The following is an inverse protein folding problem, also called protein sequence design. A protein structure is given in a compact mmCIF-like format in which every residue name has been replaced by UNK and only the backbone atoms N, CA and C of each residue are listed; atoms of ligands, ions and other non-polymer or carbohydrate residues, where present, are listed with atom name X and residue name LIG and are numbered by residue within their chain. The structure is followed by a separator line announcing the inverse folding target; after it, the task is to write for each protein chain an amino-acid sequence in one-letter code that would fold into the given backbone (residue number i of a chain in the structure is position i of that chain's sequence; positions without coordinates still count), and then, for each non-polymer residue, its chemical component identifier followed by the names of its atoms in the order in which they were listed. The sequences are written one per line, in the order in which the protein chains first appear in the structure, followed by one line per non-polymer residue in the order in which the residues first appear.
data_IF_887064654179
#
_entry.id   IF_887064654179
#
_cell.length_a   1.000
_cell.length_b   1.000
_cell.length_c   1.000
_cell.angle_alpha   90.00
_cell.angle_beta   90.00
_cell.angle_gamma   90.00
#
_symmetry.space_group_name_H-M   'P 1'
#
loop_
_entity.id
_entity.type
_entity.pdbx_description
1 polymer ?
#
# COMPACT_ATOMS: atom_id res chain seq x y z
N UNK A 1 18.38 0.61 -6.93
CA UNK A 1 19.78 0.89 -5.41
C UNK A 1 17.74 1.07 -4.98
N UNK A 2 18.45 -0.45 -3.63
CA UNK A 2 17.37 -0.05 -2.35
C UNK A 2 16.90 0.89 -1.62
N UNK A 3 15.98 1.08 -1.33
CA UNK A 3 15.04 2.13 -0.71
C UNK A 3 14.68 1.62 0.62
N UNK A 4 14.55 0.72 0.81
CA UNK A 4 13.96 -0.15 1.80
C UNK A 4 14.46 -1.53 2.22
N UNK A 5 15.50 -1.95 3.06
CA UNK A 5 15.70 -3.08 3.71
C UNK A 5 15.56 -3.76 5.09
N UNK A 6 14.66 -4.85 5.20
CA UNK A 6 13.92 -5.31 6.46
C UNK A 6 15.04 -6.62 6.55
N UNK A 7 15.36 -6.82 7.70
CA UNK A 7 16.42 -8.59 7.63
C UNK A 7 15.72 -8.90 8.76
N UNK A 8 14.75 -10.11 9.77
CA UNK A 8 14.27 -10.24 10.49
C UNK A 8 13.56 -9.48 11.34
N UNK A 9 13.08 -8.39 10.93
CA UNK A 9 12.09 -7.33 11.57
C UNK A 9 11.14 -7.53 12.53
N UNK A 10 11.55 -7.62 13.33
CA UNK A 10 10.27 -7.29 14.53
C UNK A 10 9.89 -6.69 15.48
N UNK A 11 8.34 -6.54 15.97
CA UNK A 11 7.91 -5.65 16.87
C UNK A 11 6.74 -6.31 17.79
N UNK A 12 6.91 -5.99 19.05
CA UNK A 12 5.76 -6.76 20.01
C UNK A 12 5.47 -5.55 20.79
N UNK A 13 3.99 -5.42 20.90
CA UNK A 13 3.43 -4.69 22.02
C UNK A 13 3.27 -6.04 22.57
N UNK A 14 3.46 -5.83 24.54
CA UNK A 14 3.09 -6.90 25.71
C UNK A 14 3.24 -8.19 24.91
N UNK A 15 2.28 -9.04 25.10
CA UNK A 15 2.09 -10.19 24.41
C UNK A 15 1.82 -10.30 22.70
N UNK A 16 1.38 -9.34 22.38
CA UNK A 16 1.57 -9.26 20.75
C UNK A 16 2.39 -9.47 19.78
N UNK A 17 2.56 -9.80 19.23
CA UNK A 17 3.54 -9.57 17.77
C UNK A 17 3.25 -8.88 16.67
N UNK A 18 2.99 -7.89 17.18
CA UNK A 18 3.19 -6.73 15.45
C UNK A 18 3.16 -6.62 13.89
N UNK A 19 4.97 -7.50 14.28
CA UNK A 19 5.55 -7.95 13.33
C UNK A 19 6.53 -9.02 13.85
N UNK A 20 6.54 -10.28 12.70
CA UNK A 20 6.98 -11.47 13.17
C UNK A 20 8.14 -12.03 12.25
N UNK A 21 9.17 -11.13 12.49
CA UNK A 21 10.56 -11.61 11.40
C UNK A 21 10.08 -11.46 10.07
N UNK A 22 9.90 -9.75 9.71
CA UNK A 22 10.19 -9.91 8.60
C UNK A 22 10.79 -9.48 7.31
N UNK A 23 11.09 -9.73 6.52
CA UNK A 23 12.31 -9.83 5.34
C UNK A 23 11.68 -9.18 4.37
N UNK A 24 11.91 -7.96 3.67
CA UNK A 24 11.25 -7.17 3.21
C UNK A 24 12.47 -6.13 2.36
N UNK A 25 12.58 -6.12 0.59
CA UNK A 25 13.41 -5.64 0.04
C UNK A 25 12.12 -4.76 -1.03
N UNK A 26 13.03 -3.47 -0.90
CA UNK A 26 11.82 -2.19 -1.33
C UNK A 26 13.30 -1.58 -2.86
N UNK A 27 13.31 -1.80 -3.78
CA UNK A 27 13.75 -0.94 -5.08
C UNK A 27 13.66 0.51 -5.25
N UNK A 28 14.07 1.08 -5.81
CA UNK A 28 14.07 2.87 -6.16
C UNK A 28 12.63 2.79 -7.53
N UNK A 29 12.24 3.45 -7.47
CA UNK A 29 11.11 3.86 -8.78
C UNK A 29 10.24 2.83 -8.48
N UNK A 30 10.02 3.05 -7.50
CA UNK A 30 8.36 1.69 -7.14
C UNK A 30 7.12 2.20 -6.63
N UNK A 31 6.22 2.07 -6.88
CA UNK A 31 5.07 2.05 -6.05
C UNK A 31 4.57 0.79 -5.71
N UNK A 32 4.84 1.00 -4.30
CA UNK A 32 4.38 -0.25 -3.51
C UNK A 32 3.06 -0.52 -2.34
N UNK A 33 1.99 -1.36 -3.05
CA UNK A 33 1.16 -1.47 -2.08
C UNK A 33 1.43 -2.20 -1.10
N UNK A 34 1.42 -2.15 0.10
CA UNK A 34 1.41 -3.34 1.55
C UNK A 34 -0.32 -3.43 1.79
N UNK A 35 -0.30 -4.47 1.62
CA UNK A 35 -1.78 -4.81 1.68
C UNK A 35 -2.26 -5.98 2.99
N UNK A 36 -2.87 -6.04 3.98
CA UNK A 36 -3.88 -7.07 4.80
C UNK A 36 -4.83 -6.51 5.48
N UNK A 37 -5.37 -6.91 6.15
CA UNK A 37 -6.61 -6.79 7.21
C UNK A 37 -6.16 -5.77 8.41
N UNK A 38 -7.25 -5.38 9.10
CA UNK A 38 -6.94 -4.31 10.23
C UNK A 38 -6.07 -5.36 10.90
N UNK A 39 -5.20 -4.74 11.92
CA UNK A 39 -4.08 -5.58 12.73
C UNK A 39 -3.37 -6.64 11.99
N UNK A 40 -3.15 -6.10 10.59
CA UNK A 40 -2.36 -7.54 9.84
C UNK A 40 -0.53 -6.77 10.40
N UNK A 41 -0.43 -5.34 10.60
CA UNK A 41 1.13 -4.59 11.26
C UNK A 41 1.34 -3.87 10.45
N UNK A 42 0.44 -3.51 9.39
CA UNK A 42 0.89 -2.74 8.21
C UNK A 42 1.30 -1.06 8.96
N UNK A 43 0.40 -0.48 9.39
CA UNK A 43 0.82 0.54 10.62
C UNK A 43 2.46 0.42 11.30
N UNK A 44 2.33 -0.40 11.93
CA UNK A 44 3.40 -0.89 12.32
C UNK A 44 4.89 -1.06 11.90
N UNK A 45 4.50 -1.96 10.54
CA UNK A 45 5.75 -1.62 9.89
C UNK A 45 6.09 -0.62 9.16
N UNK A 46 4.82 0.89 8.89
CA UNK A 46 5.22 2.23 8.59
C UNK A 46 5.80 2.85 9.37
N UNK A 47 5.46 2.76 10.70
CA UNK A 47 6.01 3.21 12.25
C UNK A 47 7.71 2.91 11.98
N UNK A 48 7.78 1.90 12.01
CA UNK A 48 9.43 1.12 12.24
C UNK A 48 9.74 1.96 11.05
N UNK A 49 9.79 2.11 9.32
CA UNK A 49 10.14 3.01 8.67
C UNK A 49 10.70 3.92 8.40
N UNK A 50 9.58 4.60 9.05
CA UNK A 50 9.68 6.17 9.83
C UNK A 50 10.04 6.59 10.92
N UNK A 51 10.74 5.59 11.77
CA UNK A 51 11.51 5.58 12.97
C UNK A 51 10.92 6.28 14.11
N UNK A 52 9.71 5.76 13.84
CA UNK A 52 8.15 6.22 14.85
C UNK A 52 8.41 5.04 15.98
N UNK A 53 8.71 4.14 15.88
CA UNK A 53 8.71 2.83 17.24
C UNK A 53 10.29 2.17 16.64
N UNK A 54 10.31 1.98 17.80
CA UNK A 54 12.03 0.49 18.33
C UNK A 54 11.20 -0.36 17.47
N UNK A 55 12.70 -1.64 17.33
CA UNK A 55 12.29 -2.72 16.72
C UNK A 55 13.60 -3.52 16.74
N UNK A 56 12.90 -4.85 16.45
CA UNK A 56 14.50 -5.53 16.74
C UNK A 56 14.44 -6.04 15.02
N UNK A 57 15.59 -6.63 14.64
CA UNK A 57 16.31 -7.16 13.63
C UNK A 57 16.89 -6.10 12.96
N UNK A 58 17.15 -6.27 11.31
CA UNK A 58 18.14 -4.94 10.97
C UNK A 58 16.77 -4.29 9.81
N UNK A 59 16.96 -2.97 9.52
CA UNK A 59 16.19 -2.52 9.07
C UNK A 59 17.14 -1.33 8.49
N UNK A 60 17.26 -1.05 7.14
CA UNK A 60 17.84 0.48 6.48
C UNK A 60 16.75 0.81 5.70
N UNK A 61 16.56 2.21 5.99
CA UNK A 61 15.93 2.64 4.56
C UNK A 61 16.75 4.61 4.33
N UNK A 62 16.87 4.25 2.52
CA UNK A 62 17.91 5.04 2.09
C UNK A 62 19.33 5.43 2.73
N UNK A 63 19.35 3.72 2.79
CA UNK A 63 20.61 3.30 3.53
C UNK A 63 20.99 3.84 5.21
N UNK A 64 20.17 4.37 6.09
CA UNK A 64 20.06 4.62 7.36
C UNK A 64 18.76 4.22 8.28
N UNK A 65 19.56 4.00 9.49
CA UNK A 65 18.86 2.79 10.68
C UNK A 65 17.96 4.19 10.69
N UNK A 66 16.33 3.87 10.48
CA UNK A 66 15.03 4.73 11.14
C UNK A 66 15.23 5.47 12.07
N UNK A 67 15.62 4.74 13.26
CA UNK A 67 15.36 4.58 14.60
C UNK A 67 16.46 5.38 15.15
N UNK A 68 17.79 5.40 14.92
CA UNK A 68 18.93 6.42 15.51
C UNK A 68 19.15 7.63 14.25
N UNK A 69 18.92 7.27 12.94
CA UNK A 69 19.19 8.61 12.08
C UNK A 69 18.02 9.37 11.72
N UNK A 70 17.11 9.02 12.58
CA UNK A 70 15.35 9.87 11.85
C UNK A 70 15.84 10.86 11.22
N UNK A 71 16.00 11.93 12.22
CA UNK A 71 16.83 13.57 11.72
C UNK A 71 16.78 13.87 10.45
N UNK A 72 18.16 12.48 9.84
CA UNK A 72 18.59 12.52 8.45
C UNK A 72 17.62 12.21 7.82
N UNK A 73 16.86 11.78 8.09
CA UNK A 73 16.06 10.24 7.22
C UNK A 73 15.01 11.24 6.62
N UNK A 74 14.44 11.77 7.88
CA UNK A 74 13.05 13.07 7.71
C UNK A 74 13.21 13.57 6.33
N UNK A 75 14.57 14.01 6.09
CA UNK A 75 15.08 15.24 4.77
C UNK A 75 14.72 14.32 3.62
N UNK A 76 14.74 13.13 3.32
CA UNK A 76 14.48 12.73 2.49
C UNK A 76 13.05 11.87 1.97
N UNK A 77 12.73 11.75 3.01
CA UNK A 77 11.28 11.24 3.54
C UNK A 77 9.82 12.41 3.99
N UNK A 78 8.47 12.13 3.21
CA UNK A 78 7.47 12.33 3.24
C UNK A 78 6.34 11.36 3.74
N UNK A 79 5.31 11.59 4.49
CA UNK A 79 4.13 10.96 4.98
C UNK A 79 3.14 11.47 4.68
N UNK A 80 2.13 10.75 4.68
CA UNK A 80 0.78 11.26 5.23
C UNK A 80 0.41 9.55 6.61
N UNK A 81 -0.42 10.39 7.24
CA UNK A 81 -0.63 8.86 8.87
C UNK A 81 -1.95 9.08 8.24
N UNK A 82 -2.77 7.88 8.58
CA UNK A 82 -3.68 7.55 8.18
C UNK A 82 -5.00 8.59 9.03
N UNK A 83 -4.17 9.01 10.36
CA UNK A 83 -5.03 9.99 11.01
C UNK A 83 -4.11 11.38 10.94
N UNK A 84 -3.61 12.01 9.93
CA UNK A 84 -3.02 13.52 9.07
C UNK A 84 -3.92 14.57 10.01
N UNK A 85 -3.87 14.91 11.07
CA UNK A 85 -4.58 16.26 11.55
C UNK A 85 -3.97 17.73 11.86
N UNK A 86 -4.54 18.34 10.46
CA UNK A 86 -3.97 19.83 10.48
C UNK A 86 -4.60 20.14 11.86
N UNK A 87 -3.90 20.79 12.57
CA UNK A 87 -4.84 21.92 13.49
C UNK A 87 -5.84 22.26 13.10
N UNK A 88 -7.24 21.99 13.57
CA UNK A 88 -8.21 22.68 12.82
C UNK A 88 -8.76 24.19 13.04
N UNK A 89 -7.78 24.92 13.84
CA UNK A 89 -7.77 26.52 14.09
C UNK A 89 -6.89 27.20 13.21
N UNK A 90 -5.89 26.36 12.47
CA UNK A 90 -4.91 27.11 11.50
C UNK A 90 -5.55 27.20 10.28
N UNK A 91 -5.05 28.52 10.04
CA UNK A 91 -5.54 28.74 8.50
C UNK A 91 -4.59 28.05 7.33
N UNK A 92 -5.00 27.78 6.18
CA UNK A 92 -4.23 27.47 5.34
C UNK A 92 -3.08 27.60 4.56
N UNK A 93 -2.90 28.88 4.70
CA UNK A 93 -1.58 29.95 4.37
C UNK A 93 -0.35 29.49 5.34
N UNK A 94 -0.80 29.23 7.26
CA UNK A 94 0.04 29.55 7.89
C UNK A 94 0.33 27.74 8.26
N UNK A 95 -0.55 26.78 7.61
CA UNK A 95 0.02 25.46 7.62
C UNK A 95 1.15 25.21 6.44
N UNK A 96 0.75 26.09 5.43
CA UNK A 96 2.50 26.00 4.27
C UNK A 96 3.49 26.54 4.85
N UNK A 97 3.08 27.86 5.49
CA UNK A 97 4.36 28.54 6.70
C UNK A 97 4.70 27.44 7.41
N UNK A 98 4.17 27.09 7.92
CA UNK A 98 4.99 25.91 8.97
C UNK A 98 5.61 24.84 8.34
N UNK A 99 4.71 24.38 7.56
CA UNK A 99 5.94 23.15 6.53
C UNK A 99 6.83 24.02 5.99
N UNK A 100 7.18 25.09 5.64
CA UNK A 100 8.06 25.34 4.81
C UNK A 100 9.33 25.87 5.91
N UNK A 101 9.02 26.50 7.46
CA UNK A 101 9.52 26.37 8.02
C UNK A 101 10.75 25.16 8.81
N UNK A 102 9.86 24.09 8.73
CA UNK A 102 10.67 22.56 9.31
C UNK A 102 10.77 21.62 8.88
N UNK A 103 10.17 21.71 7.19
CA UNK A 103 10.91 20.84 5.98
C UNK A 103 11.80 21.58 4.96
N UNK A 104 13.00 21.17 5.00
CA UNK A 104 13.94 21.72 4.20
C UNK A 104 13.93 21.67 2.70
N UNK A 105 13.03 20.40 1.78
CA UNK A 105 12.95 20.48 0.49
C UNK A 105 11.46 20.88 0.39
N UNK A 106 10.68 21.47 1.11
CA UNK A 106 9.46 22.06 0.75
C UNK A 106 9.34 23.42 -0.05
N UNK A 107 8.59 23.41 -1.01
CA UNK A 107 8.78 24.32 -2.20
C UNK A 107 6.99 24.52 -1.96
N UNK A 108 7.05 25.64 -1.40
CA UNK A 108 5.64 26.32 -1.31
C UNK A 108 4.52 27.03 -2.33
N UNK A 109 5.62 27.22 -3.37
CA UNK A 109 4.66 27.55 -4.79
C UNK A 109 4.58 26.92 -5.25
N UNK A 110 4.85 25.35 -5.21
CA UNK A 110 4.47 24.13 -5.66
C UNK A 110 3.46 23.95 -4.87
N UNK A 111 2.79 23.84 -3.58
CA UNK A 111 1.63 24.22 -2.95
C UNK A 111 0.92 24.43 -3.14
N UNK A 112 0.97 25.92 -3.96
CA UNK A 112 0.11 26.66 -3.91
C UNK A 112 -0.39 26.24 -5.69
N UNK A 113 0.36 25.95 -6.14
CA UNK A 113 0.06 25.50 -7.36
C UNK A 113 -1.15 24.45 -7.39
N UNK A 114 -0.45 23.57 -6.73
CA UNK A 114 -1.65 22.38 -6.55
C UNK A 114 -3.11 23.03 -6.40
N UNK A 115 -3.02 23.70 -4.84
CA UNK A 115 -4.38 24.78 -4.44
C UNK A 115 -5.27 25.24 -5.12
N UNK A 116 -4.18 25.83 -6.62
CA UNK A 116 -5.15 26.26 -7.29
C UNK A 116 -6.09 25.79 -8.20
N UNK A 117 -5.97 24.41 -8.14
CA UNK A 117 -7.08 23.40 -8.99
C UNK A 117 -8.14 23.06 -8.05
N UNK A 118 -8.27 23.28 -6.54
CA UNK A 118 -8.91 23.07 -5.70
C UNK A 118 -9.85 24.46 -4.98
N UNK A 119 -11.09 24.31 -4.48
CA UNK A 119 -11.93 25.41 -4.15
C UNK A 119 -10.85 25.92 -2.38
N UNK A 120 -9.90 25.25 -2.41
CA UNK A 120 -9.21 25.69 -1.07
C UNK A 120 -9.01 27.41 -1.41
N UNK A 121 -9.35 28.16 -0.49
CA UNK A 121 -8.76 29.73 0.09
C UNK A 121 -7.44 29.42 1.25
N UNK A 122 -6.25 30.11 0.79
CA UNK A 122 -5.13 30.34 1.39
C UNK A 122 -5.54 30.25 2.64
N UNK A 123 -6.75 31.31 2.96
CA UNK A 123 -7.31 32.24 4.06
C UNK A 123 -8.07 31.57 4.90
N UNK A 124 -8.76 29.99 4.36
CA UNK A 124 -10.05 29.32 5.27
C UNK A 124 -9.31 28.86 6.49
N UNK A 125 -9.51 28.37 7.28
CA UNK A 125 -9.12 27.63 8.05
C UNK A 125 -9.43 26.02 8.32
N UNK A 126 -8.53 25.25 8.38
CA UNK A 126 -8.88 23.73 8.05
C UNK A 126 -10.27 23.30 8.73
N UNK A 127 -10.98 23.95 9.50
CA UNK A 127 -12.28 23.43 9.98
C UNK A 127 -13.25 24.32 8.80
N UNK A 128 -13.18 24.88 8.58
CA UNK A 128 -14.22 25.35 7.74
C UNK A 128 -13.93 24.25 6.02
N UNK A 129 -12.72 23.46 6.33
CA UNK A 129 -12.73 22.38 4.79
C UNK A 129 -13.95 21.31 5.17
N UNK A 130 -13.64 20.71 3.74
CA UNK A 130 -14.70 19.07 4.23
C UNK A 130 -13.64 18.55 4.25
N UNK A 131 -13.81 17.27 4.54
CA UNK A 131 -12.83 15.72 4.50
C UNK A 131 -12.02 15.69 3.00
N UNK A 132 -12.81 15.96 2.13
CA UNK A 132 -12.22 15.69 1.18
C UNK A 132 -11.10 17.01 0.42
N UNK A 133 -11.43 17.97 1.06
CA UNK A 133 -11.08 19.31 0.80
C UNK A 133 -9.38 19.09 1.69
N UNK A 134 -9.81 18.82 3.21
CA UNK A 134 -8.67 18.34 3.86
C UNK A 134 -7.36 17.95 3.56
N UNK A 135 -7.76 16.18 2.47
CA UNK A 135 -7.23 15.44 1.96
C UNK A 135 -6.69 15.81 0.96
N UNK A 136 -7.46 17.11 0.24
CA UNK A 136 -6.40 17.29 -0.82
C UNK A 136 -5.35 18.57 -0.51
N UNK A 137 -5.70 19.39 1.12
CA UNK A 137 -4.55 20.03 1.40
C UNK A 137 -3.28 19.01 1.88
N UNK A 138 -3.54 18.09 2.46
CA UNK A 138 -2.55 17.50 2.99
C UNK A 138 -1.63 16.85 1.73
N UNK A 139 -2.29 16.14 0.58
CA UNK A 139 -1.47 16.00 -0.58
C UNK A 139 -1.03 16.75 -0.91
N UNK A 140 -1.16 18.55 -1.32
CA UNK A 140 -0.81 19.31 -2.03
C UNK A 140 0.65 19.45 -1.27
N UNK A 141 0.46 19.61 0.16
CA UNK A 141 1.41 19.73 1.08
C UNK A 141 3.00 18.73 0.97
N UNK A 142 2.47 17.25 0.64
CA UNK A 142 3.15 16.28 0.66
C UNK A 142 3.85 16.30 -1.03
N UNK A 143 3.22 16.74 -1.86
CA UNK A 143 3.21 16.55 -3.43
C UNK A 143 4.47 18.17 -3.38
N UNK A 144 4.15 18.99 -2.67
CA UNK A 144 5.51 20.00 -2.26
C UNK A 144 7.09 19.50 -2.01
N UNK A 145 6.90 18.71 -1.16
CA UNK A 145 7.96 18.07 -0.97
C UNK A 145 8.56 17.24 -1.51
N UNK A 146 10.00 17.57 -2.01
CA UNK A 146 11.39 16.68 -3.25
C UNK A 146 11.68 15.81 -2.27
N UNK A 147 10.68 14.62 -1.80
CA UNK A 147 11.11 13.27 -0.79
C UNK A 147 11.34 12.29 -1.89
N UNK A 148 12.60 11.55 -1.50
CA UNK A 148 12.56 10.22 -2.57
C UNK A 148 12.17 9.18 -2.11
N UNK A 149 11.25 9.36 -0.87
CA UNK A 149 10.48 8.51 -0.26
C UNK A 149 9.36 9.15 0.19
N UNK A 150 7.95 8.78 -0.28
CA UNK A 150 6.75 9.15 0.03
C UNK A 150 6.21 7.75 0.70
N UNK A 151 5.47 7.76 2.04
CA UNK A 151 4.61 6.71 2.92
C UNK A 151 3.04 7.44 2.98
N UNK A 152 2.42 6.32 2.79
CA UNK A 152 0.97 6.67 2.46
C UNK A 152 0.43 5.56 3.87
N UNK A 153 -0.21 5.98 4.40
CA UNK A 153 -0.86 5.19 5.77
C UNK A 153 -2.84 5.28 4.94
N UNK A 154 -2.80 4.87 4.59
CA UNK A 154 -4.76 4.35 3.97
C UNK A 154 -5.07 5.91 4.00
N UNK A 155 -4.65 6.58 2.73
CA UNK A 155 -4.61 7.57 2.18
C UNK A 155 -5.88 8.57 2.16
N UNK A 156 -6.85 7.78 1.46
CA UNK A 156 -7.67 7.41 1.15
C UNK A 156 -9.08 7.41 1.79
N UNK A 157 -8.81 6.97 3.11
CA UNK A 157 -9.76 6.29 4.06
C UNK A 157 -11.15 7.77 4.22
N UNK A 158 -12.48 7.52 4.21
CA UNK A 158 -13.34 8.20 4.09
C UNK A 158 -13.13 9.29 3.14
N UNK A 159 -12.80 9.23 1.87
CA UNK A 159 -12.83 9.74 0.85
C UNK A 159 -13.76 8.99 0.22
N UNK A 160 -14.59 10.03 -0.95
CA UNK A 160 -15.64 9.84 -1.47
C UNK A 160 -15.11 8.96 -2.97
N UNK A 161 -16.04 7.99 -4.06
CA UNK A 161 -15.19 7.46 -4.86
C UNK A 161 -14.43 8.72 -5.71
N UNK A 162 -14.92 10.19 -6.10
CA UNK A 162 -14.69 10.93 -6.98
C UNK A 162 -13.07 11.70 -6.21
N UNK A 163 -12.89 12.04 -5.45
CA UNK A 163 -11.73 12.35 -4.72
C UNK A 163 -10.63 11.40 -4.49
N UNK A 164 -11.14 10.20 -4.34
CA UNK A 164 -10.31 8.68 -4.23
C UNK A 164 -9.44 8.98 -5.90
N UNK A 165 -10.23 8.49 -6.46
CA UNK A 165 -9.60 8.71 -7.94
C UNK A 165 -8.48 10.05 -8.20
N UNK A 166 -9.04 11.09 -7.84
CA UNK A 166 -7.97 12.32 -8.22
C UNK A 166 -6.94 12.51 -7.03
N UNK A 167 -7.16 11.84 -6.05
CA UNK A 167 -6.01 11.63 -5.01
C UNK A 167 -4.70 11.32 -6.29
N UNK A 168 -5.04 9.53 -6.33
CA UNK A 168 -4.44 8.83 -7.06
C UNK A 168 -3.99 9.37 -8.95
N UNK A 169 -4.65 10.11 -9.41
CA UNK A 169 -4.82 10.37 -10.88
C UNK A 169 -3.10 11.49 -10.46
N UNK A 170 -3.70 12.42 -9.61
CA UNK A 170 -2.39 13.54 -8.95
C UNK A 170 -1.26 12.87 -8.70
N UNK A 171 -1.20 11.77 -7.71
CA UNK A 171 0.15 10.94 -7.20
C UNK A 171 0.75 10.90 -8.34
N UNK A 172 0.06 10.30 -9.32
CA UNK A 172 0.73 9.34 -10.64
C UNK A 172 1.73 10.39 -11.59
N UNK A 173 0.63 11.31 -12.11
CA UNK A 173 1.00 12.73 -13.10
C UNK A 173 1.65 13.49 -12.50
N UNK A 174 1.45 14.04 -11.49
CA UNK A 174 2.08 15.28 -10.68
C UNK A 174 2.95 14.68 -9.95
N UNK A 175 3.40 13.99 -9.30
CA UNK A 175 4.52 13.55 -8.19
C UNK A 175 5.37 12.29 -8.65
N UNK A 176 4.83 11.39 -9.32
CA UNK A 176 5.58 9.83 -9.07
C UNK A 176 6.49 10.33 -10.64
N UNK A 177 7.43 10.30 -10.05
CA UNK A 177 8.60 10.27 -11.15
C UNK A 177 9.51 8.74 -10.88
N UNK A 178 10.40 8.03 -11.58
CA UNK A 178 11.11 6.88 -11.86
C UNK A 178 12.38 7.27 -10.47
N UNK A 179 12.97 8.08 -9.59
CA UNK A 179 13.77 8.74 -8.88
C UNK A 179 12.90 8.82 -7.51
N UNK A 180 11.93 8.47 -7.39
CA UNK A 180 11.04 8.21 -6.05
C UNK A 180 10.42 7.04 -5.96
N UNK A 181 10.50 6.76 -4.38
CA UNK A 181 9.69 5.34 -4.32
C UNK A 181 8.40 5.73 -3.36
N UNK A 182 7.13 5.22 -3.41
CA UNK A 182 6.14 5.63 -2.84
C UNK A 182 5.67 3.86 -1.95
N UNK A 183 5.56 3.96 -1.03
CA UNK A 183 5.00 3.11 0.16
C UNK A 183 3.36 3.59 0.19
N UNK A 184 2.79 2.31 0.00
CA UNK A 184 0.85 2.77 0.48
C UNK A 184 0.34 1.73 1.15
N UNK A 185 -0.20 2.38 2.13
CA UNK A 185 -1.29 0.72 2.70
C UNK A 185 -2.38 1.23 2.32
N UNK A 186 -3.03 0.01 2.44
CA UNK A 186 -4.79 -0.03 1.96
C UNK A 186 -4.86 -1.40 1.90
N UNK A 187 -6.57 -1.20 2.59
CA UNK A 187 -7.10 -2.59 2.83
C UNK A 187 -8.53 -2.60 1.44
N UNK A 188 -8.15 -1.41 0.54
CA UNK A 188 -9.20 -1.34 -0.30
C UNK A 188 -8.58 -1.21 -1.81
N UNK A 189 -7.75 -2.36 -1.99
CA UNK A 189 -7.23 -2.59 -3.01
C UNK A 189 -6.96 -2.74 -4.44
N UNK A 190 -8.86 -2.67 -4.76
CA UNK A 190 -9.02 -2.03 -6.17
C UNK A 190 -9.06 -0.94 -6.67
N UNK A 191 -8.35 0.34 -5.43
CA UNK A 191 -9.03 1.08 -5.80
C UNK A 191 -7.62 1.63 -6.47
N UNK A 192 -6.43 0.84 -5.70
CA UNK A 192 -4.84 1.20 -6.08
C UNK A 192 -4.09 0.04 -7.44
N UNK A 193 -4.79 -0.91 -7.37
CA UNK A 193 -4.12 -2.15 -7.98
C UNK A 193 -3.45 -1.54 -10.00
N UNK A 194 -4.16 -0.37 -10.37
CA UNK A 194 -3.72 0.13 -11.28
C UNK A 194 -2.55 1.00 -11.32
N UNK A 195 -1.94 1.69 -10.26
CA UNK A 195 -1.04 2.12 -10.03
C UNK A 195 0.03 1.52 -9.73
N UNK A 196 -0.11 0.25 -9.24
CA UNK A 196 0.71 -0.27 -8.50
C UNK A 196 2.25 -0.84 -9.09
N UNK A 197 3.31 -0.87 -8.67
CA UNK A 197 4.33 -1.99 -9.74
C UNK A 197 4.56 -2.89 -9.12
N UNK A 198 4.56 -3.15 -7.51
CA UNK A 198 4.66 -4.28 -6.55
C UNK A 198 3.77 -4.35 -5.53
N UNK A 199 3.25 -5.69 -5.04
CA UNK A 199 2.59 -5.51 -4.09
C UNK A 199 3.43 -6.45 -2.47
N UNK A 200 3.21 -6.26 -1.38
CA UNK A 200 3.82 -6.87 -0.40
C UNK A 200 2.17 -7.41 0.62
N UNK A 201 1.84 -8.32 0.53
CA UNK A 201 0.95 -8.93 1.33
C UNK A 201 1.36 -9.74 2.72
N UNK A 202 0.68 -9.31 3.97
CA UNK A 202 1.37 -8.57 5.43
C UNK A 202 0.06 -9.54 5.74
N UNK A 203 0.38 -10.46 6.37
CA UNK A 203 -1.00 -11.18 7.57
C UNK A 203 -0.02 -11.89 9.06
N UNK A 204 -0.90 -10.95 10.20
CA UNK A 204 -0.41 -11.27 11.43
C UNK A 204 0.90 -10.93 11.69
N UNK A 205 1.26 -9.66 11.14
CA UNK A 205 2.65 -9.80 11.38
C UNK A 205 3.86 -10.32 10.57
N UNK A 206 3.16 -10.95 9.65
CA UNK A 206 4.25 -11.90 8.76
C UNK A 206 3.98 -11.64 7.37
N UNK A 207 5.12 -11.15 6.51
CA UNK A 207 5.04 -10.95 4.59
C UNK A 207 4.52 -12.77 4.34
N UNK A 208 3.26 -12.73 3.00
CA UNK A 208 3.03 -13.92 3.12
C UNK A 208 3.38 -14.18 1.67
N UNK A 209 3.62 -12.87 0.71
CA UNK A 209 3.81 -12.64 -0.80
C UNK A 209 4.01 -11.69 -0.56
N UNK A 210 5.25 -11.46 -1.67
CA UNK A 210 5.87 -10.22 -2.23
C UNK A 210 6.35 -10.52 -3.52
N UNK A 211 5.50 -10.02 -4.52
CA UNK A 211 5.67 -9.79 -6.00
C UNK A 211 5.52 -8.71 -6.79
N UNK A 212 5.77 -8.92 -7.97
CA UNK A 212 5.41 -7.43 -8.81
C UNK A 212 4.40 -7.72 -9.66
N UNK A 213 3.44 -6.49 -10.04
CA UNK A 213 2.53 -6.67 -10.55
C UNK A 213 2.55 -7.15 -12.39
N UNK A 214 4.19 -7.91 -13.11
CA UNK A 214 4.08 -8.32 -14.08
C UNK A 214 4.62 -9.38 -13.35
N UNK A 215 4.79 -10.06 -12.48
CA UNK A 215 5.07 -11.50 -12.07
C UNK A 215 3.48 -11.96 -11.66
N UNK A 216 2.72 -10.70 -10.85
CA UNK A 216 1.17 -11.53 -10.81
C UNK A 216 0.37 -11.81 -12.08
N UNK A 217 0.60 -10.85 -13.08
CA UNK A 217 -0.01 -11.20 -14.08
C UNK A 217 0.52 -12.12 -15.22
N UNK A 218 2.00 -12.87 -14.99
CA UNK A 218 2.46 -13.74 -15.77
C UNK A 218 2.03 -15.49 -14.96
N UNK A 219 1.97 -15.44 -13.06
CA UNK A 219 2.10 -16.49 -12.90
C UNK A 219 1.19 -16.99 -12.55
N UNK A 220 -0.31 -15.90 -11.80
CA UNK A 220 -1.64 -16.62 -11.46
C UNK A 220 -2.51 -16.30 -12.27
N UNK A 221 -3.37 -16.89 -12.50
CA UNK A 221 -4.06 -17.20 -12.97
C UNK A 221 -5.89 -17.82 -12.50
N UNK A 222 -6.67 -16.89 -12.70
CA UNK A 222 -8.37 -17.03 -12.41
C UNK A 222 -8.91 -17.95 -13.52
N UNK A 223 -9.42 -18.54 -13.17
CA UNK A 223 -10.43 -19.69 -14.28
C UNK A 223 -11.77 -19.76 -14.13
N UNK A 224 -13.04 -19.24 -14.34
CA UNK A 224 -14.36 -19.27 -14.08
C UNK A 224 -14.91 -20.84 -14.57
N UNK A 225 -14.83 -21.94 -14.25
CA UNK A 225 -15.54 -23.40 -14.32
C UNK A 225 -16.56 -23.51 -14.60
N UNK A 226 -17.25 -24.06 -15.22
CA UNK A 226 -18.60 -24.79 -15.90
C UNK A 226 -18.39 -25.97 -14.54
N UNK A 227 -19.70 -26.43 -14.04
CA UNK A 227 -19.95 -27.67 -13.12
C UNK A 227 -19.14 -29.02 -14.06
N UNK A 228 -19.76 -28.87 -15.29
CA UNK A 228 -18.56 -30.15 -16.16
C UNK A 228 -17.41 -30.43 -16.25
N UNK A 229 -16.86 -29.41 -16.03
CA UNK A 229 -15.64 -29.27 -16.16
C UNK A 229 -14.60 -29.48 -14.97
N UNK A 230 -15.20 -29.12 -13.69
CA UNK A 230 -14.84 -28.75 -12.22
C UNK A 230 -13.90 -29.44 -11.81
N UNK A 231 -14.00 -30.99 -11.70
CA UNK A 231 -12.94 -32.17 -12.24
C UNK A 231 -12.23 -32.44 -12.42
N UNK A 232 -11.81 -32.03 -13.36
CA UNK A 232 -10.82 -31.51 -14.92
C UNK A 232 -9.87 -30.38 -14.05
N UNK A 233 -10.57 -29.39 -13.60
CA UNK A 233 -10.37 -27.93 -13.44
C UNK A 233 -9.27 -28.35 -11.52
N UNK A 234 -10.00 -28.87 -10.72
CA UNK A 234 -9.13 -29.56 -9.56
C UNK A 234 -7.81 -30.46 -9.47
N UNK A 235 -8.20 -31.20 -10.65
CA UNK A 235 -6.71 -31.82 -10.62
C UNK A 235 -5.30 -31.22 -11.20
N UNK A 236 -6.01 -29.76 -12.11
CA UNK A 236 -4.87 -29.10 -11.84
C UNK A 236 -4.23 -28.45 -10.73
N UNK A 237 -4.68 -28.87 -9.46
CA UNK A 237 -4.05 -28.28 -8.10
C UNK A 237 -4.91 -26.64 -7.95
N UNK A 238 -5.76 -25.69 -7.84
CA UNK A 238 -5.85 -24.48 -7.59
C UNK A 238 -5.54 -24.88 -6.23
N UNK A 239 -5.22 -23.27 -5.55
CA UNK A 239 -4.64 -22.84 -4.60
C UNK A 239 -5.85 -22.36 -3.81
N UNK A 240 -6.44 -21.85 -4.72
CA UNK A 240 -8.15 -21.45 -4.47
C UNK A 240 -9.89 -22.10 -5.15
N UNK A 241 -10.41 -22.00 -4.45
CA UNK A 241 -11.69 -22.30 -4.93
C UNK A 241 -12.89 -21.42 -3.93
N UNK A 242 -13.97 -20.75 -4.92
CA UNK A 242 -15.18 -20.35 -4.02
C UNK A 242 -16.12 -20.70 -5.37
N UNK A 243 -17.04 -20.79 -5.15
CA UNK A 243 -18.79 -20.50 -5.68
C UNK A 243 -19.10 -19.31 -5.98
N UNK A 244 -19.36 -19.01 -7.40
CA UNK A 244 -20.25 -17.83 -8.18
C UNK A 244 -21.14 -18.22 -9.41
N UNK A 245 -22.58 -17.59 -8.70
CA UNK A 245 -23.56 -17.70 -9.43
C UNK A 245 -23.60 -19.53 -10.39
N UNK A 246 -23.81 -19.73 -9.81
CA UNK A 246 -23.41 -21.90 -10.66
C UNK A 246 -22.65 -22.45 -10.79
N UNK A 247 -21.41 -21.46 -11.04
CA UNK A 247 -19.88 -21.64 -11.47
C UNK A 247 -18.75 -21.57 -10.38
N UNK A 248 -17.97 -22.18 -10.89
CA UNK A 248 -16.59 -21.91 -9.78
C UNK A 248 -15.76 -21.39 -10.48
N UNK A 249 -15.24 -20.69 -9.84
CA UNK A 249 -13.80 -19.83 -9.41
C UNK A 249 -12.87 -20.19 -8.84
N UNK A 250 -11.88 -20.49 -9.75
CA UNK A 250 -10.81 -21.79 -8.82
C UNK A 250 -9.34 -20.91 -9.62
N UNK A 251 -8.67 -20.48 -8.24
CA UNK A 251 -6.95 -19.83 -8.86
C UNK A 251 -5.79 -20.50 -8.62
N UNK A 252 -5.07 -20.19 -9.65
CA UNK A 252 -3.81 -21.28 -10.52
C UNK A 252 -3.18 -20.23 -9.55
N UNK A 253 -1.16 -21.10 -9.33
CA UNK A 253 -0.09 -20.28 -9.25
C UNK A 253 0.59 -21.26 -10.30
N UNK A 254 1.18 -20.71 -11.23
CA UNK A 254 1.87 -21.35 -12.58
C UNK A 254 1.33 -22.58 -13.48
N UNK A 255 0.18 -22.39 -13.31
CA UNK A 255 -0.21 -23.29 -14.51
C UNK A 255 -0.34 -22.78 -15.58
N UNK A 256 -0.42 -23.86 -16.74
CA UNK A 256 -0.29 -23.24 -18.22
C UNK A 256 -1.70 -22.12 -18.65
N UNK A 257 -1.92 -21.17 -18.92
CA UNK A 257 -3.27 -20.11 -19.52
C UNK A 257 -4.03 -20.90 -20.24
N UNK A 258 -2.80 -22.02 -21.31
CA UNK A 258 -3.47 -22.20 -22.50
C UNK A 258 -4.40 -23.96 -22.40
N UNK A 259 -4.08 -24.37 -21.05
CA UNK A 259 -4.36 -25.54 -19.95
C UNK A 259 -5.70 -25.20 -19.83
N UNK A 260 -5.42 -23.92 -18.80
CA UNK A 260 -7.14 -23.61 -18.31
C UNK A 260 -8.01 -22.94 -19.42
N UNK A 261 -7.55 -22.37 -20.26
CA UNK A 261 -8.77 -22.24 -21.50
C UNK A 261 -9.52 -22.62 -21.97
N UNK A 262 -8.84 -24.32 -22.18
CA UNK A 262 -9.56 -25.31 -22.26
C UNK A 262 -10.60 -26.03 -21.67
N UNK A 263 -10.97 -25.33 -20.62
CA UNK A 263 -11.54 -25.87 -19.85
C UNK A 263 -12.54 -24.44 -18.83
N UNK A 264 -12.43 -23.19 -18.99
CA UNK A 264 -13.00 -22.50 -18.64
C UNK A 264 -12.50 -20.93 -19.02
N UNK A 265 -13.45 -19.56 -18.85
CA UNK A 265 -12.84 -18.59 -18.20
C UNK A 265 -11.65 -18.32 -18.00
N UNK A 266 -10.82 -17.82 -18.60
CA UNK A 266 -9.58 -17.49 -17.79
C UNK A 266 -9.36 -15.83 -17.41
N UNK A 267 -8.72 -15.18 -16.50
CA UNK A 267 -8.37 -13.72 -16.58
C UNK A 267 -7.53 -13.70 -15.44
N UNK A 268 -6.47 -12.27 -15.40
CA UNK A 268 -5.70 -12.30 -14.04
C UNK A 268 -6.84 -11.96 -12.98
N UNK A 269 -5.97 -12.34 -12.24
CA UNK A 269 -6.75 -12.33 -10.65
C UNK A 269 -6.57 -10.77 -10.12
N UNK A 270 -8.09 -10.47 -9.63
CA UNK A 270 -7.40 -9.27 -8.93
C UNK A 270 -6.47 -8.92 -7.78
N UNK A 271 -5.90 -8.33 -7.22
CA UNK A 271 -5.27 -8.42 -6.05
C UNK A 271 -5.90 -8.79 -5.08
N UNK A 272 -6.88 -7.99 -5.01
CA UNK A 272 -7.92 -8.68 -3.70
C UNK A 272 -8.47 -10.19 -3.40
N UNK A 273 -8.75 -10.52 -4.64
CA UNK A 273 -9.07 -12.46 -4.90
C UNK A 273 -7.65 -13.09 -4.55
N UNK A 274 -6.53 -12.61 -4.81
CA UNK A 274 -5.32 -13.19 -5.02
C UNK A 274 -5.17 -12.93 -3.05
N UNK A 275 -4.87 -11.98 -2.42
CA UNK A 275 -4.33 -11.87 -1.35
C UNK A 275 -6.09 -12.49 -0.91
N UNK A 276 -6.81 -12.88 -0.65
CA UNK A 276 -7.98 -13.94 -0.06
C UNK A 276 -7.46 -15.27 -0.34
N UNK A 277 -7.20 -15.98 -1.94
CA UNK A 277 -6.73 -17.27 -2.31
C UNK A 277 -5.50 -17.32 -0.87
N UNK A 278 -4.01 -16.44 -1.33
CA UNK A 278 -3.03 -16.81 -0.14
C UNK A 278 -3.22 -16.85 1.07
N UNK A 279 -4.45 -15.98 1.89
CA UNK A 279 -4.28 -16.03 3.06
C UNK A 279 -5.26 -16.91 3.68
N UNK A 280 -6.51 -17.39 2.89
CA UNK A 280 -7.52 -18.20 3.05
C UNK A 280 -7.07 -19.78 2.96
N UNK A 281 -5.87 -19.80 1.50
CA UNK A 281 -5.71 -20.95 1.47
C UNK A 281 -3.75 -22.06 2.55
N UNK A 282 -3.40 -20.55 3.13
CA UNK A 282 -2.54 -21.07 4.35
C UNK A 282 -3.12 -21.25 5.66
N UNK A 283 -4.60 -20.79 5.74
CA UNK A 283 -5.37 -21.20 7.10
C UNK A 283 -5.79 -22.37 6.85
N UNK A 284 -6.37 -23.57 5.63
CA UNK A 284 -6.83 -24.30 5.33
C UNK A 284 -5.40 -25.39 5.43
N UNK A 285 -4.29 -25.20 4.81
CA UNK A 285 -3.66 -26.24 5.15
C UNK A 285 -3.17 -26.15 6.79
N UNK A 286 -3.13 -24.82 7.80
CA UNK A 286 -2.52 -24.57 9.10
C UNK A 286 -4.04 -26.03 9.86
N UNK A 287 -5.24 -25.75 9.65
CA UNK A 287 -6.01 -26.07 10.14
C UNK A 287 -6.16 -27.96 9.98
N UNK A 288 -6.09 -28.46 8.48
CA UNK A 288 -5.60 -30.04 8.04
C UNK A 288 -4.61 -30.81 8.73
N UNK A 289 -3.52 -29.63 9.43
CA UNK A 289 -2.63 -30.27 9.66
C UNK A 289 -2.72 -30.93 11.67
N UNK A 290 -4.23 -30.81 12.39
CA UNK A 290 -4.69 -30.87 13.44
C UNK A 290 -5.48 -31.60 13.61
N UNK A 291 -5.68 -32.66 12.63
CA UNK A 291 -6.18 -33.89 12.50
C UNK A 291 -5.42 -34.93 12.59
#
# INVERSE_FOLDING_TARGET
MSVIEARGLRKSFGATHALDGIDLRVEDGRILGLIGPNGAGKTTALNAILGLTSFQGDLRVLGRNPWTERDLLMRDVSFIADVAVLPRWIRVSNALDYVGGVHPRFDRAQAERFLTRTSIRSTSKVRELSKGMVAQLHLAIVMAIDARLLVLDEPTLGLDILYRKQFYDSLLNDYFDRNRTIVVTTHQVEEIQDVLTDVVFIDRGRIVLVSSMEEIESRFTESLVSPANLDAARALKPIYERQSLGRSVLLFDRVDRTRLAAIGDVRTPSIADLFVAVVGGRSAQAQGLVQ
#
